data_IF_450066392358
#
_entry.id   IF_450066392358
#
_cell.length_a   1.000
_cell.length_b   1.000
_cell.length_c   1.000
_cell.angle_alpha   90.00
_cell.angle_beta   90.00
_cell.angle_gamma   90.00
#
_symmetry.space_group_name_H-M   'P 1'
#
loop_
_entity.id
_entity.type
_entity.pdbx_description
1 polymer ?
#
# COMPACT_ATOMS: atom_id res chain seq x y z
N UNK A 1 8.28 5.20 14.34
CA UNK A 1 8.04 4.35 13.23
C UNK A 1 7.68 5.51 12.51
N UNK A 2 7.79 5.81 11.22
CA UNK A 2 7.10 6.46 10.38
C UNK A 2 6.84 5.84 8.98
N UNK A 3 5.74 5.23 8.96
CA UNK A 3 5.23 4.74 7.49
C UNK A 3 4.75 5.48 6.74
N UNK A 4 5.09 5.06 5.68
CA UNK A 4 4.21 6.19 4.59
C UNK A 4 3.31 5.25 3.77
N UNK A 5 2.14 5.53 3.70
CA UNK A 5 0.80 5.25 3.41
C UNK A 5 0.03 6.49 1.83
N UNK A 6 -0.49 5.23 1.49
CA UNK A 6 -1.52 6.21 0.32
C UNK A 6 -2.79 5.40 0.59
N UNK A 7 -3.84 5.92 -0.35
CA UNK A 7 -5.33 5.45 -0.21
C UNK A 7 -5.26 4.46 -1.19
N UNK A 8 -5.39 3.28 -0.90
CA UNK A 8 -5.92 2.16 -1.36
C UNK A 8 -7.07 1.33 -0.43
N UNK A 9 -7.86 0.62 -1.34
CA UNK A 9 -9.06 -0.05 -0.87
C UNK A 9 -9.32 -1.66 -1.47
N UNK A 10 -8.33 -2.77 -0.88
CA UNK A 10 -8.09 -4.04 -1.15
C UNK A 10 -9.32 -4.86 -1.15
N UNK A 11 -10.50 -4.63 -1.48
CA UNK A 11 -11.66 -5.04 -1.12
C UNK A 11 -12.21 -5.86 -1.99
N UNK A 12 -12.04 -6.01 -3.97
CA UNK A 12 -12.04 -7.34 -4.89
C UNK A 12 -10.62 -7.69 -5.23
N UNK A 13 -10.02 -7.60 -4.10
CA UNK A 13 -9.10 -8.98 -4.22
C UNK A 13 -9.64 -10.37 -3.86
N UNK A 14 -9.03 -11.38 -4.82
CA UNK A 14 -9.50 -12.90 -4.67
C UNK A 14 -8.03 -13.79 -4.97
N UNK A 15 -8.38 -14.53 -4.67
CA UNK A 15 -7.23 -15.64 -4.56
C UNK A 15 -8.11 -16.77 -5.19
N UNK A 16 -6.96 -17.69 -6.43
CA UNK A 16 -7.86 -18.75 -7.03
C UNK A 16 -7.59 -19.57 -6.00
N UNK A 17 -9.03 -20.11 -6.15
CA UNK A 17 -8.52 -22.06 -5.53
C UNK A 17 -8.91 -22.63 -6.43
N UNK A 18 -8.89 -23.89 -6.26
CA UNK A 18 -9.41 -25.02 -7.06
C UNK A 18 -9.90 -24.31 -8.08
N UNK A 19 -9.53 -23.69 -8.99
CA UNK A 19 -10.09 -23.01 -10.06
C UNK A 19 -11.23 -21.86 -9.97
N UNK A 20 -11.72 -21.49 -9.16
CA UNK A 20 -12.68 -20.59 -8.19
C UNK A 20 -12.01 -19.42 -8.27
N UNK A 21 -12.53 -18.10 -7.94
CA UNK A 21 -12.21 -17.01 -7.43
C UNK A 21 -13.14 -17.23 -5.75
N UNK A 22 -11.93 -17.01 -4.92
CA UNK A 22 -12.26 -16.62 -3.16
C UNK A 22 -12.03 -15.08 -3.15
N UNK A 23 -13.27 -14.58 -2.77
CA UNK A 23 -12.76 -12.97 -2.09
C UNK A 23 -11.89 -13.16 -0.70
N UNK A 24 -10.61 -12.51 -0.54
CA UNK A 24 -9.75 -12.33 0.50
C UNK A 24 -10.76 -11.71 1.87
N UNK A 25 -11.68 -10.84 1.81
CA UNK A 25 -12.28 -10.10 2.57
C UNK A 25 -13.58 -10.94 3.39
N UNK A 26 -14.14 -11.95 3.04
CA UNK A 26 -14.89 -13.16 3.40
C UNK A 26 -15.24 -13.12 4.74
N UNK A 27 -14.09 -12.65 5.88
CA UNK A 27 -14.18 -12.33 7.16
C UNK A 27 -14.48 -11.18 7.75
N UNK A 28 -14.38 -10.46 7.11
CA UNK A 28 -15.14 -8.69 7.10
C UNK A 28 -16.40 -8.75 6.83
N UNK A 29 -17.07 -9.19 5.90
CA UNK A 29 -18.26 -8.64 5.15
C UNK A 29 -18.60 -10.63 5.10
N UNK A 30 -20.39 -10.78 4.89
CA UNK A 30 -20.69 -11.86 4.50
C UNK A 30 -20.69 -11.85 2.67
N UNK A 31 -20.74 -10.55 2.11
CA UNK A 31 -20.76 -10.81 0.59
C UNK A 31 -19.94 -9.70 0.41
N UNK A 32 -18.60 -10.27 0.41
CA UNK A 32 -17.62 -8.92 0.22
C UNK A 32 -17.48 -8.27 -1.22
N UNK A 33 -18.40 -8.88 -2.08
CA UNK A 33 -18.37 -8.91 -3.94
C UNK A 33 -19.31 -7.51 -4.04
N UNK A 34 -20.06 -7.18 -3.47
CA UNK A 34 -20.91 -6.49 -2.93
C UNK A 34 -20.31 -4.73 -2.57
N UNK A 35 -19.29 -5.23 -1.88
CA UNK A 35 -18.65 -4.22 -0.86
C UNK A 35 -18.04 -2.62 -2.06
N UNK A 36 -18.70 -1.64 -2.10
CA UNK A 36 -18.62 -0.08 -2.26
C UNK A 36 -17.50 -0.02 -1.95
N UNK A 37 -16.47 1.03 -2.74
CA UNK A 37 -15.51 1.84 -2.10
C UNK A 37 -15.54 2.60 -1.36
N UNK A 38 -16.71 3.46 -1.71
CA UNK A 38 -17.26 4.62 -1.27
C UNK A 38 -17.62 4.60 0.67
N UNK A 39 -18.06 3.02 0.45
CA UNK A 39 -18.80 3.46 2.22
C UNK A 39 -17.60 2.46 3.06
N UNK A 40 -16.45 2.39 2.57
CA UNK A 40 -15.67 1.61 3.18
C UNK A 40 -14.39 2.91 4.46
N UNK A 41 -14.16 2.95 5.26
CA UNK A 41 -13.66 3.67 5.80
C UNK A 41 -11.94 4.09 5.00
N UNK A 42 -11.33 5.37 5.22
CA UNK A 42 -9.74 5.16 4.50
C UNK A 42 -9.19 4.20 5.46
N UNK A 43 -8.51 3.31 3.69
CA UNK A 43 -7.37 2.44 3.91
C UNK A 43 -5.97 2.97 3.37
N UNK A 44 -5.13 2.69 3.68
CA UNK A 44 -4.13 2.89 3.79
C UNK A 44 -2.75 1.95 3.28
N UNK A 45 -1.96 2.00 2.11
CA UNK A 45 -0.96 0.95 2.06
C UNK A 45 0.17 1.50 2.16
N UNK A 46 1.35 0.38 2.73
CA UNK A 46 2.52 1.09 3.11
C UNK A 46 3.16 0.99 1.64
N UNK A 47 4.25 2.35 0.84
CA UNK A 47 4.20 2.07 -0.45
C UNK A 47 5.96 1.86 -0.89
N UNK A 48 6.74 1.75 0.76
CA UNK A 48 8.25 1.63 0.76
C UNK A 48 9.20 2.82 0.27
N UNK A 49 8.32 4.15 0.05
CA UNK A 49 9.32 5.07 -0.51
C UNK A 49 10.45 5.80 0.46
N UNK A 50 9.59 5.65 2.10
CA UNK A 50 10.10 6.11 3.30
C UNK A 50 10.03 5.30 4.57
N UNK A 51 10.99 5.10 4.91
CA UNK A 51 11.05 4.45 6.24
C UNK A 51 11.64 5.17 7.24
N UNK A 52 11.13 5.56 8.54
CA UNK A 52 11.50 6.21 9.46
C UNK A 52 11.76 5.24 10.81
N UNK A 53 13.12 4.82 11.31
CA UNK A 53 13.11 3.79 12.30
C UNK A 53 14.07 4.10 13.43
N UNK A 54 14.10 3.86 14.49
CA UNK A 54 14.82 4.10 15.80
C UNK A 54 16.08 3.36 15.24
N UNK A 55 17.22 3.05 15.77
CA UNK A 55 18.27 2.84 15.73
C UNK A 55 18.33 1.30 17.16
N UNK A 56 17.82 1.59 18.13
CA UNK A 56 17.56 0.54 19.03
C UNK A 56 16.10 -0.22 18.55
N UNK A 57 15.50 -0.07 17.59
CA UNK A 57 14.37 -1.39 17.25
C UNK A 57 15.02 -2.19 16.14
N UNK A 58 16.07 -1.66 15.51
CA UNK A 58 16.92 -2.52 14.72
C UNK A 58 17.87 -3.39 16.00
N UNK A 59 18.41 -2.68 16.46
CA UNK A 59 19.80 -3.75 17.34
C UNK A 59 18.52 -4.66 18.07
N UNK A 60 17.58 -3.95 19.21
CA UNK A 60 17.32 -4.63 20.34
C UNK A 60 16.29 -5.84 19.78
N UNK A 61 15.31 -5.63 18.72
CA UNK A 61 14.25 -6.20 18.15
C UNK A 61 14.86 -7.07 16.92
N UNK A 62 15.48 -6.67 16.58
CA UNK A 62 15.88 -7.44 15.14
C UNK A 62 14.81 -7.29 13.77
N UNK A 63 14.62 -6.04 14.46
CA UNK A 63 13.10 -5.76 13.15
C UNK A 63 13.50 -4.09 12.69
N UNK A 64 12.85 -4.10 11.61
CA UNK A 64 12.42 -2.53 10.74
C UNK A 64 11.13 -1.93 10.98
N UNK A 65 10.51 -2.71 12.43
CA UNK A 65 9.10 -2.27 12.64
C UNK A 65 8.88 -2.17 14.48
N UNK A 66 8.68 -1.08 14.65
CA UNK A 66 8.58 -1.37 16.16
C UNK A 66 6.85 -1.07 16.28
N UNK A 67 6.99 -0.89 18.22
CA UNK A 67 5.20 -1.23 18.26
C UNK A 67 4.78 -0.08 17.71
N UNK A 68 4.85 1.14 17.79
CA UNK A 68 4.26 2.35 17.26
C UNK A 68 4.92 2.85 16.18
N UNK A 69 3.60 3.14 15.15
CA UNK A 69 4.27 3.85 14.05
C UNK A 69 2.90 4.67 13.34
N UNK A 70 3.77 6.07 13.10
CA UNK A 70 3.45 7.12 12.82
C UNK A 70 2.55 7.13 10.98
N UNK A 71 1.79 7.48 10.62
CA UNK A 71 2.22 7.62 9.26
C UNK A 71 2.24 8.94 8.67
N UNK A 72 3.15 8.83 7.60
CA UNK A 72 3.16 9.62 6.58
C UNK A 72 2.25 9.83 5.55
N UNK A 73 1.72 10.92 4.94
CA UNK A 73 0.89 10.18 3.57
C UNK A 73 0.98 11.00 2.36
N UNK A 74 2.05 10.23 1.14
CA UNK A 74 2.60 11.16 0.49
C UNK A 74 1.38 10.99 -0.48
N UNK A 75 1.52 12.08 -1.42
CA UNK A 75 0.22 12.14 -2.74
C UNK A 75 0.73 11.01 -3.94
N UNK A 76 -0.27 9.95 -4.37
CA UNK A 76 0.33 9.16 -5.18
C UNK A 76 1.41 9.45 -5.96
N UNK A 77 1.38 10.66 -6.50
CA UNK A 77 2.23 10.64 -7.97
C UNK A 77 3.34 11.21 -7.58
N UNK A 78 3.95 10.85 -5.89
CA UNK A 78 5.20 10.76 -5.56
C UNK A 78 5.65 9.88 -5.58
N UNK A 79 5.05 8.80 -5.78
CA UNK A 79 5.00 7.53 -5.03
C UNK A 79 5.40 6.89 -6.37
N UNK A 80 5.94 6.68 -7.11
CA UNK A 80 6.15 5.83 -8.56
C UNK A 80 6.99 5.12 -8.26
N UNK A 81 6.58 3.62 -8.43
CA UNK A 81 7.47 2.72 -8.11
C UNK A 81 7.94 2.35 -9.55
N UNK A 82 9.03 1.80 -10.15
CA UNK A 82 9.75 1.31 -10.98
C UNK A 82 10.28 -0.29 -11.37
N UNK A 83 9.79 -1.09 -11.70
CA UNK A 83 9.40 -2.45 -11.48
C UNK A 83 10.10 -2.72 -12.94
N UNK A 84 9.74 -2.20 -14.36
CA UNK A 84 9.78 -2.22 -15.61
C UNK A 84 10.39 -1.42 -16.80
N UNK A 85 10.98 -1.37 -17.38
CA UNK A 85 11.67 -0.04 -18.84
C UNK A 85 10.28 0.68 -18.64
N UNK A 86 8.87 -0.13 -18.76
CA UNK A 86 7.48 0.95 -19.26
C UNK A 86 7.52 1.89 -18.03
N UNK A 87 7.64 1.40 -16.75
CA UNK A 87 7.65 2.36 -15.41
C UNK A 87 8.49 3.60 -15.42
N UNK A 88 9.24 3.28 -15.96
CA UNK A 88 10.62 4.27 -16.00
C UNK A 88 10.37 5.43 -17.13
N UNK A 89 9.48 5.01 -18.55
CA UNK A 89 9.15 5.79 -19.41
C UNK A 89 7.71 6.87 -18.89
N UNK A 90 7.07 5.91 -18.38
CA UNK A 90 6.04 7.14 -17.85
C UNK A 90 6.34 7.75 -16.69
N UNK A 91 6.94 7.50 -15.74
CA UNK A 91 7.71 8.28 -14.64
C UNK A 91 8.62 9.31 -15.61
N UNK A 92 9.45 9.54 -16.82
CA UNK A 92 9.82 10.58 -16.98
C UNK A 92 9.14 11.47 -18.11
N UNK A 93 7.93 11.10 -18.05
CA UNK A 93 6.82 12.06 -18.84
C UNK A 93 6.15 12.57 -17.42
N UNK A 94 5.88 11.92 -16.12
CA UNK A 94 5.25 12.43 -15.00
C UNK A 94 6.15 13.80 -14.93
N UNK A 95 6.93 13.78 -14.60
CA UNK A 95 8.24 14.87 -14.38
C UNK A 95 8.50 15.59 -15.66
N UNK A 96 8.37 15.89 -16.58
CA UNK A 96 8.38 16.37 -17.44
C UNK A 96 6.59 17.40 -17.46
N UNK A 97 6.36 17.19 -17.35
CA UNK A 97 4.99 17.78 -16.82
C UNK A 97 4.52 18.48 -15.66
N UNK A 98 5.51 18.56 -14.75
CA UNK A 98 5.71 19.37 -13.80
C UNK A 98 6.57 20.50 -13.36
N UNK A 99 7.26 20.57 -14.83
CA UNK A 99 8.36 21.40 -14.96
C UNK A 99 7.53 22.87 -15.98
#
# INVERSE_FOLDING_TARGET
FIFQFNIFLQIRMFEIKNKYLHPLMNERHPEPYLLRRQDLPKMYYYNCVIDVTKPSTIFNKKSMTGDKMLPYIMKREDSIDIDTPMDLEFAKVFLKGRL
#
